data_IF_337788082416
#
_entry.id   IF_337788082416
#
_cell.length_a   1.000
_cell.length_b   1.000
_cell.length_c   1.000
_cell.angle_alpha   90.00
_cell.angle_beta   90.00
_cell.angle_gamma   90.00
#
_symmetry.space_group_name_H-M   'P 1'
#
loop_
_entity.id
_entity.type
_entity.pdbx_description
1 polymer ?
#
# COMPACT_ATOMS: atom_id res chain seq x y z
N UNK A 1 21.86 7.51 10.96
CA UNK A 1 22.56 6.72 10.68
C UNK A 1 21.82 5.48 9.47
N UNK A 2 20.59 5.39 10.38
CA UNK A 2 19.44 4.75 9.41
C UNK A 2 18.99 5.16 7.77
N UNK A 3 18.45 6.47 8.03
CA UNK A 3 18.30 7.28 6.90
C UNK A 3 19.10 7.50 5.94
N UNK A 4 20.38 7.00 5.51
CA UNK A 4 21.59 7.14 4.86
C UNK A 4 21.45 5.76 3.63
N UNK A 5 21.05 4.56 4.88
CA UNK A 5 20.84 3.76 3.90
C UNK A 5 19.40 3.21 3.05
N UNK A 6 18.72 3.92 3.69
CA UNK A 6 17.52 3.97 2.91
C UNK A 6 17.70 4.90 1.28
N UNK A 7 18.22 5.98 1.90
CA UNK A 7 18.42 6.73 0.90
C UNK A 7 19.25 6.32 -0.50
N UNK A 8 20.54 5.67 0.19
CA UNK A 8 21.58 5.03 -0.68
C UNK A 8 20.87 3.55 -1.49
N UNK A 9 19.72 3.05 -0.49
CA UNK A 9 19.00 1.44 -1.29
C UNK A 9 17.81 2.66 -2.56
N UNK A 10 17.56 3.46 -2.26
CA UNK A 10 17.14 4.07 -3.10
C UNK A 10 17.60 5.13 -4.68
N UNK A 11 18.65 5.71 -4.37
CA UNK A 11 19.86 6.10 -5.45
C UNK A 11 20.75 5.46 -5.89
N UNK A 12 20.54 3.69 -6.00
CA UNK A 12 21.00 2.44 -6.52
C UNK A 12 20.09 1.56 -7.46
N UNK A 13 18.73 2.17 -7.66
CA UNK A 13 17.76 1.87 -8.03
C UNK A 13 17.47 0.43 -7.19
N UNK A 14 16.46 -0.19 -6.94
CA UNK A 14 15.70 -1.22 -6.36
C UNK A 14 16.05 -2.54 -7.86
N UNK A 15 17.19 -2.64 -8.22
CA UNK A 15 17.93 -3.20 -8.96
C UNK A 15 18.03 -4.59 -8.41
N UNK A 16 16.81 -5.86 -8.99
CA UNK A 16 17.03 -6.74 -8.20
C UNK A 16 18.71 -7.76 -8.34
N UNK A 17 19.05 -7.15 -9.58
CA UNK A 17 20.75 -7.77 -9.55
C UNK A 17 21.38 -7.44 -8.82
N UNK A 18 21.31 -6.26 -8.14
CA UNK A 18 21.88 -5.54 -6.96
C UNK A 18 21.90 -5.97 -5.64
N UNK A 19 20.74 -6.53 -5.05
CA UNK A 19 20.05 -6.33 -3.54
C UNK A 19 20.88 -7.91 -3.27
N UNK A 20 21.30 -7.93 -2.17
CA UNK A 20 21.30 -9.15 -1.71
C UNK A 20 20.63 -9.34 -0.49
N UNK A 21 19.15 -9.43 -0.80
CA UNK A 21 18.08 -9.44 0.11
C UNK A 21 17.26 -10.96 0.36
N UNK A 22 17.42 -11.40 1.24
CA UNK A 22 16.74 -13.14 1.85
C UNK A 22 15.57 -13.06 0.94
N UNK A 23 15.45 -14.13 0.65
CA UNK A 23 14.00 -14.81 -0.15
C UNK A 23 12.96 -13.81 -0.37
N UNK A 24 12.38 -14.22 1.34
CA UNK A 24 10.52 -13.73 1.10
C UNK A 24 10.89 -12.05 0.47
N UNK A 25 12.17 -11.20 1.23
CA UNK A 25 12.08 -9.73 1.02
C UNK A 25 11.71 -9.68 -0.91
N UNK A 26 12.60 -10.74 -1.67
CA UNK A 26 12.81 -10.68 -3.08
C UNK A 26 11.51 -10.34 -3.56
N UNK A 27 11.03 -11.47 -3.27
CA UNK A 27 9.69 -12.16 -3.77
C UNK A 27 8.72 -10.90 -3.51
N UNK A 28 8.62 -10.40 -2.03
CA UNK A 28 8.05 -9.08 -2.17
C UNK A 28 8.36 -7.64 -3.11
N UNK A 29 9.52 -8.27 -2.70
CA UNK A 29 9.64 -6.80 -4.41
C UNK A 29 9.66 -6.95 -5.59
N UNK A 30 9.97 -8.09 -5.75
CA UNK A 30 9.41 -8.04 -7.57
C UNK A 30 7.78 -8.40 -7.67
N UNK A 31 7.18 -9.07 -6.75
CA UNK A 31 5.58 -8.27 -6.74
C UNK A 31 5.46 -7.14 -6.59
N UNK A 32 6.03 -6.16 -5.99
CA UNK A 32 5.43 -4.69 -5.80
C UNK A 32 6.26 -4.46 -7.46
N UNK A 33 7.39 -4.51 -7.78
CA UNK A 33 7.52 -4.50 -9.08
C UNK A 33 6.64 -4.74 -10.39
N UNK A 34 6.06 -5.74 -9.89
CA UNK A 34 5.17 -6.31 -11.08
C UNK A 34 3.87 -5.26 -11.28
N UNK A 35 3.39 -5.03 -9.58
CA UNK A 35 2.20 -4.03 -9.62
C UNK A 35 2.39 -3.02 -10.24
N UNK A 36 3.41 -2.00 -9.87
CA UNK A 36 4.01 -1.03 -9.57
C UNK A 36 4.18 -0.78 -11.34
N UNK A 37 4.86 -1.80 -12.30
CA UNK A 37 4.35 -1.55 -14.04
C UNK A 37 2.82 -1.38 -14.52
N UNK A 38 2.44 -2.64 -13.85
CA UNK A 38 0.82 -2.21 -14.48
C UNK A 38 0.41 -1.42 -14.02
N UNK A 39 0.15 -0.45 -13.16
CA UNK A 39 -0.28 0.81 -12.68
C UNK A 39 0.25 1.73 -13.52
N UNK A 40 1.69 1.96 -13.49
CA UNK A 40 2.10 2.99 -14.64
C UNK A 40 1.72 2.33 -16.08
N UNK A 41 1.75 1.52 -16.47
CA UNK A 41 1.25 1.61 -18.17
C UNK A 41 0.14 1.79 -17.73
N UNK A 42 -0.85 1.62 -17.15
CA UNK A 42 -2.10 2.10 -17.41
C UNK A 42 -2.59 3.71 -17.23
N UNK A 43 -1.81 4.08 -16.70
CA UNK A 43 -1.57 6.00 -16.62
C UNK A 43 -1.10 6.46 -17.35
N UNK A 44 -0.15 5.34 -18.31
CA UNK A 44 0.78 6.13 -19.35
C UNK A 44 -0.02 5.60 -20.67
N UNK A 45 -0.41 4.82 -20.96
CA UNK A 45 -1.15 4.25 -22.15
C UNK A 45 -1.53 5.66 -22.80
N UNK A 46 -0.87 5.68 -24.41
CA UNK A 46 -0.59 4.27 -25.05
C UNK A 46 1.19 4.28 -25.05
N UNK A 47 1.64 4.94 -24.21
CA UNK A 47 2.89 5.23 -23.72
C UNK A 47 3.53 4.41 -23.35
N UNK A 48 4.75 3.83 -23.59
CA UNK A 48 5.57 2.69 -22.97
C UNK A 48 6.33 2.72 -21.06
N UNK A 49 6.30 2.74 -20.29
CA UNK A 49 6.91 3.57 -19.32
C UNK A 49 8.49 2.99 -19.38
N UNK A 50 9.62 3.73 -19.26
CA UNK A 50 10.98 3.29 -18.71
C UNK A 50 11.03 2.29 -18.03
N UNK A 51 12.16 1.25 -18.30
CA UNK A 51 12.24 0.38 -17.07
C UNK A 51 13.03 0.95 -15.61
N UNK A 52 13.72 2.30 -16.07
CA UNK A 52 14.39 3.23 -14.69
C UNK A 52 13.58 3.76 -14.00
N UNK A 53 12.38 4.02 -14.64
CA UNK A 53 10.65 4.96 -14.19
C UNK A 53 10.43 3.98 -12.85
N UNK A 54 9.88 2.43 -13.04
CA UNK A 54 8.97 1.53 -13.16
C UNK A 54 9.99 1.24 -11.73
N UNK A 55 11.39 1.27 -12.18
CA UNK A 55 12.50 0.45 -10.38
C UNK A 55 12.39 1.49 -9.84
N UNK A 56 12.43 3.00 -10.09
CA UNK A 56 12.54 4.06 -9.17
C UNK A 56 11.33 4.15 -8.14
N UNK A 57 10.25 4.20 -9.12
CA UNK A 57 8.49 4.49 -7.73
C UNK A 57 8.72 2.91 -7.34
N UNK A 58 8.86 1.93 -7.92
CA UNK A 58 9.09 0.55 -6.90
C UNK A 58 9.76 0.77 -5.43
N UNK A 59 11.19 1.35 -6.12
CA UNK A 59 12.09 1.84 -5.07
C UNK A 59 11.35 2.55 -3.66
N UNK A 60 10.65 3.79 -4.31
CA UNK A 60 9.69 4.50 -3.46
C UNK A 60 8.74 3.79 -2.36
N UNK A 61 7.93 3.50 -3.54
CA UNK A 61 6.61 2.14 -2.54
C UNK A 61 7.53 1.72 -1.58
N UNK A 62 8.57 1.00 -2.11
CA UNK A 62 8.82 -0.02 -0.70
C UNK A 62 9.66 0.47 0.33
N UNK A 63 10.10 1.68 0.44
CA UNK A 63 10.67 2.83 1.64
C UNK A 63 9.53 3.16 1.96
N UNK A 64 8.60 3.51 1.27
CA UNK A 64 6.99 3.95 2.01
C UNK A 64 6.76 3.04 2.43
N UNK A 65 6.14 1.44 2.67
CA UNK A 65 5.44 0.28 2.48
C UNK A 65 6.96 -0.01 3.94
N UNK A 66 7.89 -0.04 4.08
CA UNK A 66 9.03 -0.69 5.18
C UNK A 66 9.08 0.43 6.01
N UNK A 67 9.63 1.86 5.62
CA UNK A 67 10.12 2.63 6.79
C UNK A 67 8.99 3.67 7.44
N UNK A 68 8.06 4.26 6.22
CA UNK A 68 7.41 5.21 7.19
C UNK A 68 5.88 5.11 7.59
N UNK A 69 5.39 4.00 6.52
CA UNK A 69 3.66 4.12 6.96
C UNK A 69 3.37 3.51 7.97
N UNK A 70 4.41 2.27 8.24
CA UNK A 70 3.70 1.01 8.90
C UNK A 70 4.26 1.92 10.96
N UNK A 71 4.85 2.81 10.90
CA UNK A 71 5.81 3.72 11.93
C UNK A 71 4.51 4.53 12.29
N UNK A 72 4.40 5.33 11.25
CA UNK A 72 3.32 6.18 11.61
C UNK A 72 2.18 5.54 11.84
N UNK A 73 1.32 4.78 11.71
CA UNK A 73 0.41 4.05 11.78
C UNK A 73 0.60 2.82 13.11
N UNK A 74 1.39 2.81 14.11
CA UNK A 74 1.84 2.11 14.95
C UNK A 74 1.68 3.45 15.85
N UNK A 75 2.32 4.63 15.74
CA UNK A 75 2.51 5.86 16.89
C UNK A 75 0.74 6.14 16.89
N UNK A 76 0.03 6.15 16.21
CA UNK A 76 -1.02 6.59 16.10
C UNK A 76 -1.90 5.65 16.84
N UNK A 77 -1.77 4.17 16.83
CA UNK A 77 -2.53 3.23 17.65
C UNK A 77 -1.64 3.27 19.02
N UNK A 78 -0.72 3.01 19.05
CA UNK A 78 -0.21 3.22 20.42
C UNK A 78 -0.76 4.49 21.27
N UNK A 79 -0.90 6.01 20.57
CA UNK A 79 -1.08 7.06 21.59
C UNK A 79 -2.89 7.18 21.56
N UNK A 80 -3.77 6.25 20.86
CA UNK A 80 -5.14 5.78 21.03
C UNK A 80 -4.85 4.52 22.00
N UNK A 81 -3.91 4.10 22.55
CA UNK A 81 -4.28 2.64 23.53
C UNK A 81 -4.91 1.73 23.14
N UNK A 82 -4.45 1.40 21.72
CA UNK A 82 -5.46 0.47 20.80
C UNK A 82 -4.01 -0.97 20.56
N UNK A 83 -4.65 -1.98 20.64
CA UNK A 83 -3.53 -3.18 20.37
C UNK A 83 -3.84 -3.39 18.72
N UNK A 84 -4.61 -3.11 17.79
CA UNK A 84 -4.88 -3.14 16.75
C UNK A 84 -4.85 -1.87 15.91
N UNK A 85 -4.26 -1.84 14.72
CA UNK A 85 -4.25 -0.45 13.62
C UNK A 85 -5.98 -0.45 13.07
N UNK A 86 -6.63 0.59 12.88
CA UNK A 86 -8.19 0.84 12.91
C UNK A 86 -7.91 1.96 11.33
N UNK A 87 -9.03 2.06 10.61
CA UNK A 87 -9.14 2.85 9.80
C UNK A 87 -8.87 4.46 10.04
N UNK A 88 -9.25 4.83 10.97
CA UNK A 88 -8.98 6.16 11.43
C UNK A 88 -7.56 6.60 11.88
N UNK A 89 -6.34 5.29 12.04
CA UNK A 89 -5.03 5.44 11.99
C UNK A 89 -4.75 6.17 10.62
N UNK A 90 -5.01 5.42 9.25
CA UNK A 90 -4.93 5.56 7.95
C UNK A 90 -5.63 7.18 7.66
N UNK A 91 -7.01 7.42 8.23
CA UNK A 91 -7.25 8.82 8.17
C UNK A 91 -6.34 9.92 8.22
N UNK A 92 -6.42 9.64 9.36
CA UNK A 92 -4.97 10.45 10.78
C UNK A 92 -3.97 10.68 9.26
N UNK A 93 -3.04 9.35 9.03
CA UNK A 93 -1.55 9.27 8.14
C UNK A 93 -2.07 10.31 6.86
N UNK A 94 -3.45 9.84 6.49
CA UNK A 94 -3.43 10.73 4.86
C UNK A 94 -4.22 12.38 5.37
N UNK A 95 -4.53 13.10 6.75
CA UNK A 95 -5.10 14.43 7.20
C UNK A 95 -4.72 15.26 6.58
N UNK A 96 -3.27 15.62 5.57
CA UNK A 96 -2.54 16.91 4.99
C UNK A 96 -3.01 16.30 4.19
N UNK A 97 -3.32 15.77 3.40
CA UNK A 97 -3.21 15.29 1.34
C UNK A 97 -4.87 15.40 0.86
N UNK A 98 -4.66 15.65 -0.35
CA UNK A 98 -5.92 15.21 -1.25
C UNK A 98 -6.62 13.65 -1.25
N UNK A 99 -5.68 13.09 -0.70
CA UNK A 99 -6.44 11.69 -0.12
C UNK A 99 -7.10 10.84 0.56
N UNK A 100 -7.37 11.87 1.87
CA UNK A 100 -8.55 12.02 3.11
C UNK A 100 -9.70 11.41 2.12
N UNK A 101 -10.06 12.62 1.48
CA UNK A 101 -11.64 12.53 0.72
C UNK A 101 -11.70 11.21 -0.22
N UNK A 102 -10.79 11.02 -0.68
CA UNK A 102 -10.98 9.69 -1.60
C UNK A 102 -11.33 8.15 -0.41
N UNK A 103 -10.29 8.21 -0.02
CA UNK A 103 -10.48 7.58 1.74
C UNK A 103 -11.62 7.33 1.97
N UNK A 104 -12.23 8.38 2.25
CA UNK A 104 -13.26 8.59 2.99
C UNK A 104 -14.30 7.91 2.33
N UNK A 105 -14.16 8.17 0.83
CA UNK A 105 -15.57 7.84 -0.25
C UNK A 105 -15.48 5.98 -0.29
N UNK A 106 -13.97 5.81 -0.37
CA UNK A 106 -14.02 4.36 -0.31
C UNK A 106 -14.36 3.70 0.44
N UNK A 107 -14.00 4.24 2.05
CA UNK A 107 -14.73 3.98 3.04
C UNK A 107 -15.87 3.45 3.05
N UNK A 108 -16.90 4.58 2.39
CA UNK A 108 -18.59 4.40 2.31
C UNK A 108 -18.75 3.53 1.11
N UNK A 109 -18.28 3.29 0.30
CA UNK A 109 -18.48 2.09 -0.39
C UNK A 109 -18.19 0.41 -0.26
N UNK A 110 -17.08 0.35 0.74
CA UNK A 110 -16.68 -0.51 1.62
C UNK A 110 -18.02 -1.25 2.63
N UNK A 111 -18.39 -0.22 2.74
CA UNK A 111 -19.40 -0.37 4.15
C UNK A 111 -20.92 -0.71 3.45
N UNK A 112 -21.24 -0.42 1.98
CA UNK A 112 -22.06 -0.28 1.30
C UNK A 112 -22.32 -2.01 0.74
N UNK A 113 -21.20 -2.21 0.11
CA UNK A 113 -20.56 -3.67 -0.16
C UNK A 113 -21.17 -4.70 0.39
N UNK A 114 -20.50 -4.66 1.78
CA UNK A 114 -20.87 -5.16 3.01
C UNK A 114 -22.19 -5.67 3.74
N UNK A 115 -23.25 -4.81 3.34
CA UNK A 115 -24.17 -4.53 3.94
C UNK A 115 -25.43 -5.88 3.03
N UNK A 116 -24.30 -5.61 1.35
CA UNK A 116 -25.54 -6.26 0.88
C UNK A 116 -25.49 -8.00 0.72
N UNK A 117 -24.35 -8.31 1.02
CA UNK A 117 -23.92 -9.58 1.61
C UNK A 117 -24.60 -10.31 2.62
N UNK A 118 -24.42 -9.95 3.75
CA UNK A 118 -25.43 -10.43 4.89
C UNK A 118 -27.00 -10.48 4.31
N UNK A 119 -27.55 -9.89 3.41
CA UNK A 119 -29.10 -9.88 3.38
C UNK A 119 -29.31 -10.99 2.33
N UNK A 120 -28.02 -11.61 1.28
CA UNK A 120 -28.42 -12.53 0.57
C UNK A 120 -28.31 -14.36 1.39
N UNK A 121 -27.71 -13.89 3.09
CA UNK A 121 -27.40 -15.40 3.84
C UNK A 121 -28.74 -15.23 4.89
N UNK A 122 -29.60 -14.44 4.81
CA UNK A 122 -30.89 -14.55 5.44
C UNK A 122 -32.04 -15.51 4.40
N UNK A 123 -32.27 -15.34 3.24
CA UNK A 123 -33.17 -15.49 2.64
C UNK A 123 -33.31 -16.97 2.00
N UNK A 124 -31.57 -17.64 2.74
CA UNK A 124 -32.07 -19.04 2.10
C UNK A 124 -32.09 -19.81 3.31
N UNK A 125 -32.48 -19.44 4.61
CA UNK A 125 -32.78 -20.29 5.56
C UNK A 125 -34.10 -20.35 6.29
N UNK A 126 -35.59 -19.85 5.28
CA UNK A 126 -36.47 -20.21 5.62
C UNK A 126 -37.46 -20.81 4.35
N UNK A 127 -36.82 -22.06 3.98
CA UNK A 127 -37.25 -23.04 3.17
C UNK A 127 -36.77 -24.48 3.76
N UNK A 128 -37.43 -25.11 4.49
CA UNK A 128 -38.19 -26.43 4.67
C UNK A 128 -38.59 -26.38 6.27
#
# INVERSE_FOLDING_TARGET
MEDYHALQRFLNGMDETKMDLPGPEKDLLNALRFFTGKIVEQQLSPKVPSHEMVSALTGLVYTLLKDHIPRELVFFMKHAKRKQIQDEDFLLYCRKTSLLDHLKEYRAQLKENSKTTKKKKNADDDSD
#
